data_IF_457577102237
#
_entry.id   IF_457577102237
#
_cell.length_a   1.000
_cell.length_b   1.000
_cell.length_c   1.000
_cell.angle_alpha   90.00
_cell.angle_beta   90.00
_cell.angle_gamma   90.00
#
_symmetry.space_group_name_H-M   'P 1'
#
loop_
_entity.id
_entity.type
_entity.pdbx_description
1 polymer ?
#
# COMPACT_ATOMS: atom_id res chain seq x y z
N UNK A 1 -6.61 8.14 -51.45
CA UNK A 1 -6.85 9.73 -50.17
C UNK A 1 -7.77 9.56 -49.27
N UNK A 2 -6.69 9.02 -47.91
CA UNK A 2 -6.75 8.16 -46.85
C UNK A 2 -6.37 8.79 -45.49
N UNK A 3 -6.48 9.83 -44.88
CA UNK A 3 -6.11 10.75 -43.48
C UNK A 3 -5.52 10.15 -42.87
N UNK A 4 -4.30 9.45 -42.45
CA UNK A 4 -3.92 8.48 -40.69
C UNK A 4 -3.65 9.93 -40.12
N UNK A 5 -5.28 9.77 -39.15
CA UNK A 5 -4.97 10.81 -37.88
C UNK A 5 -4.42 9.88 -36.57
N UNK A 6 -3.26 10.65 -36.76
CA UNK A 6 -1.98 9.80 -35.71
C UNK A 6 -2.54 10.47 -34.32
N UNK A 7 -2.93 10.16 -33.61
CA UNK A 7 -3.31 10.81 -31.91
C UNK A 7 -1.86 10.43 -31.27
N UNK A 8 -1.36 11.75 -31.59
CA UNK A 8 -0.48 12.24 -29.72
C UNK A 8 -0.94 12.00 -28.67
N UNK A 9 -0.26 11.01 -27.53
CA UNK A 9 -0.41 10.82 -26.80
C UNK A 9 0.24 12.40 -26.22
N UNK A 10 -0.05 13.20 -25.75
CA UNK A 10 0.08 14.44 -24.78
C UNK A 10 0.17 14.27 -23.75
N UNK A 11 1.51 13.90 -23.16
CA UNK A 11 1.70 13.73 -21.19
C UNK A 11 1.91 15.26 -21.18
N UNK A 12 1.04 15.85 -20.22
CA UNK A 12 1.33 17.18 -19.55
C UNK A 12 2.36 16.97 -18.38
N UNK A 13 3.54 17.30 -18.76
CA UNK A 13 4.45 17.58 -17.41
C UNK A 13 3.25 18.22 -16.18
N UNK A 14 3.54 18.10 -15.13
CA UNK A 14 3.41 18.79 -14.04
C UNK A 14 2.52 20.34 -13.63
N UNK A 15 1.79 20.41 -12.79
CA UNK A 15 1.87 21.61 -11.98
C UNK A 15 1.01 21.24 -10.43
N UNK A 16 1.99 21.71 -9.65
CA UNK A 16 1.68 22.09 -8.55
C UNK A 16 0.35 21.82 -8.01
N UNK A 17 -0.16 21.44 -7.85
CA UNK A 17 -1.66 21.60 -7.32
C UNK A 17 -2.17 20.93 -5.70
N UNK A 18 -0.37 20.79 -5.00
CA UNK A 18 -1.07 20.17 -3.29
C UNK A 18 -0.75 21.18 -2.64
N UNK A 19 -0.98 22.52 -2.77
CA UNK A 19 -0.59 23.45 -2.03
C UNK A 19 -1.57 23.92 -1.32
N UNK A 20 -3.11 23.84 -1.39
CA UNK A 20 -3.69 24.48 -1.04
C UNK A 20 -5.45 23.85 -0.38
N UNK A 21 -4.32 22.72 0.00
CA UNK A 21 -5.68 22.09 1.39
C UNK A 21 -4.89 21.87 2.67
N UNK A 22 -4.18 22.33 3.55
CA UNK A 22 -3.48 23.06 4.79
C UNK A 22 -3.61 24.24 5.26
N UNK A 23 -4.85 24.97 5.36
CA UNK A 23 -5.20 25.95 6.20
C UNK A 23 -6.08 25.00 7.10
N UNK A 24 -5.93 24.13 7.66
CA UNK A 24 -6.65 23.81 9.06
C UNK A 24 -6.23 24.80 10.04
N UNK A 25 -6.89 26.08 10.48
CA UNK A 25 -6.76 26.95 11.54
C UNK A 25 -6.21 26.68 12.76
N UNK A 26 -4.97 26.77 13.11
CA UNK A 26 -4.56 26.37 14.31
C UNK A 26 -5.04 27.44 15.29
N UNK A 27 -5.91 28.35 15.26
CA UNK A 27 -6.65 29.24 16.38
C UNK A 27 -7.71 28.76 16.66
N UNK A 28 -8.74 27.59 15.63
CA UNK A 28 -9.55 26.82 16.23
C UNK A 28 -9.04 25.53 17.40
N UNK A 29 -8.09 24.77 17.54
CA UNK A 29 -7.85 23.91 17.80
C UNK A 29 -6.96 24.07 19.50
N UNK A 30 -6.61 26.28 19.64
CA UNK A 30 -5.84 26.26 20.69
C UNK A 30 -7.25 26.67 21.56
N UNK A 31 -8.21 27.02 21.50
CA UNK A 31 -9.43 27.50 22.05
C UNK A 31 -10.39 26.62 22.70
N UNK A 32 -10.39 25.25 21.77
CA UNK A 32 -10.91 24.52 22.54
C UNK A 32 -10.49 23.96 23.83
N UNK A 33 -8.73 24.27 23.86
CA UNK A 33 -7.82 23.79 25.13
C UNK A 33 -8.24 24.70 26.49
N UNK A 34 -8.03 25.40 26.00
CA UNK A 34 -8.34 26.50 27.00
C UNK A 34 -9.88 26.90 27.67
N UNK A 35 -10.84 26.68 27.04
CA UNK A 35 -12.22 26.68 27.97
C UNK A 35 -12.21 25.42 28.75
N UNK A 36 -11.70 24.59 28.95
CA UNK A 36 -11.50 23.39 30.00
C UNK A 36 -10.89 23.70 31.24
N UNK A 37 -10.23 24.86 31.39
CA UNK A 37 -8.90 25.00 32.37
C UNK A 37 -9.85 25.81 33.10
N UNK A 38 -10.87 26.69 32.31
CA UNK A 38 -11.32 28.12 33.24
C UNK A 38 -12.55 27.51 33.93
N UNK A 39 -13.55 26.34 33.48
CA UNK A 39 -14.86 25.71 34.62
C UNK A 39 -14.69 24.81 35.49
N UNK A 40 -13.38 24.94 36.29
CA UNK A 40 -13.00 24.25 37.89
C UNK A 40 -12.53 25.07 38.56
N UNK A 41 -13.66 25.98 38.76
CA UNK A 41 -13.36 26.81 40.17
C UNK A 41 -14.16 26.71 41.39
N UNK A 42 -15.04 25.49 41.74
CA UNK A 42 -16.19 25.15 42.82
C UNK A 42 -15.33 24.20 43.78
N UNK A 43 -14.56 24.55 44.77
CA UNK A 43 -14.25 23.57 45.77
C UNK A 43 -15.54 22.97 46.65
N UNK A 44 -16.25 21.86 46.23
CA UNK A 44 -16.57 21.02 47.48
C UNK A 44 -15.72 20.02 47.94
N UNK A 45 -15.10 20.47 49.07
CA UNK A 45 -15.13 19.39 49.79
C UNK A 45 -15.35 18.38 50.02
N UNK A 46 -15.41 16.85 49.50
CA UNK A 46 -16.26 16.12 49.95
C UNK A 46 -15.58 15.27 50.87
N UNK A 47 -15.86 14.72 51.90
CA UNK A 47 -15.11 13.74 52.69
C UNK A 47 -15.40 12.58 52.49
N UNK A 48 -14.37 11.86 52.01
CA UNK A 48 -14.43 10.26 51.90
C UNK A 48 -14.06 9.35 52.79
N UNK A 49 -15.25 8.36 53.02
CA UNK A 49 -14.80 7.57 54.65
C UNK A 49 -13.17 6.74 54.23
N UNK A 50 -12.59 6.75 55.23
CA UNK A 50 -11.20 5.93 54.99
C UNK A 50 -11.32 4.40 54.75
N UNK A 51 -12.35 3.92 54.38
CA UNK A 51 -12.71 2.48 53.99
C UNK A 51 -12.70 2.29 52.12
N UNK A 52 -12.45 2.90 51.35
CA UNK A 52 -12.82 2.98 49.84
C UNK A 52 -11.17 2.84 49.71
N UNK A 53 -9.90 2.89 50.29
CA UNK A 53 -8.60 2.63 49.34
C UNK A 53 -8.78 1.19 49.43
N UNK A 54 -8.91 0.60 50.71
CA UNK A 54 -8.69 -0.72 50.70
C UNK A 54 -9.45 -1.68 49.55
N UNK A 55 -10.63 -0.84 48.50
CA UNK A 55 -11.42 -1.76 47.61
C UNK A 55 -10.47 -1.32 46.63
N UNK A 56 -10.28 -0.15 46.39
CA UNK A 56 -9.31 0.31 45.38
C UNK A 56 -7.87 -0.71 45.07
N UNK A 57 -7.00 -1.17 45.96
CA UNK A 57 -6.20 -1.96 45.94
C UNK A 57 -6.01 -3.24 45.64
N UNK A 58 -7.84 -3.64 45.95
CA UNK A 58 -7.87 -4.78 45.61
C UNK A 58 -8.79 -5.34 44.43
N UNK A 59 -9.16 -4.27 44.04
CA UNK A 59 -9.64 -4.52 42.32
C UNK A 59 -8.57 -4.55 41.24
N UNK A 60 -7.34 -3.83 41.50
CA UNK A 60 -5.95 -3.53 40.88
C UNK A 60 -5.45 -4.73 40.48
N UNK A 61 -5.73 -5.59 41.54
CA UNK A 61 -4.70 -6.75 41.66
C UNK A 61 -4.95 -8.69 41.34
N UNK A 62 -6.60 -8.10 40.52
CA UNK A 62 -7.24 -9.02 40.08
C UNK A 62 -7.89 -9.35 38.81
N UNK A 63 -7.31 -8.11 37.99
CA UNK A 63 -7.65 -8.45 36.65
C UNK A 63 -6.57 -8.90 35.91
N UNK A 64 -6.41 -9.82 35.25
CA UNK A 64 -5.20 -10.02 34.58
C UNK A 64 -5.28 -9.14 33.00
N UNK A 65 -4.11 -8.45 33.17
CA UNK A 65 -3.99 -7.93 31.70
C UNK A 65 -4.59 -8.57 30.41
N UNK A 66 -5.44 -8.24 29.80
CA UNK A 66 -5.83 -9.06 28.44
C UNK A 66 -4.38 -8.81 28.13
N UNK A 67 -4.06 -10.65 28.03
CA UNK A 67 -2.75 -10.95 27.16
C UNK A 67 -3.30 -10.85 25.90
N UNK A 68 -2.86 -9.65 25.48
CA UNK A 68 -2.20 -9.25 23.91
C UNK A 68 -1.65 -10.77 23.41
N UNK A 69 -3.30 -11.13 22.54
CA UNK A 69 -2.81 -12.63 21.65
C UNK A 69 -2.02 -12.61 20.92
N UNK A 70 -0.73 -13.18 21.38
CA UNK A 70 0.40 -13.17 20.61
C UNK A 70 0.12 -13.16 19.30
N UNK A 71 0.46 -12.17 18.56
CA UNK A 71 -0.31 -12.25 16.85
C UNK A 71 0.94 -13.18 16.33
N UNK A 72 0.40 -14.49 15.39
CA UNK A 72 1.00 -15.37 14.91
C UNK A 72 2.64 -14.94 14.21
N UNK A 73 3.92 -15.44 14.52
CA UNK A 73 4.90 -14.92 13.58
C UNK A 73 4.72 -13.74 12.00
N UNK A 74 4.50 -12.97 11.87
CA UNK A 74 4.06 -12.61 10.50
C UNK A 74 5.60 -13.21 9.84
N UNK A 75 4.88 -14.22 8.85
CA UNK A 75 6.34 -14.11 7.87
C UNK A 75 7.39 -12.87 7.34
N UNK A 76 8.37 -13.01 7.86
CA UNK A 76 9.44 -12.12 7.75
C UNK A 76 9.55 -12.10 6.35
N UNK A 77 10.24 -10.73 5.86
CA UNK A 77 10.39 -10.18 4.34
C UNK A 77 11.55 -10.85 4.27
N UNK A 78 11.73 -11.38 3.06
CA UNK A 78 13.69 -12.41 2.74
C UNK A 78 14.16 -10.80 2.45
N UNK A 79 15.61 -11.22 2.25
CA UNK A 79 16.52 -10.48 2.78
C UNK A 79 16.62 -9.19 1.81
N UNK A 80 16.42 -9.92 0.19
CA UNK A 80 16.30 -9.54 -1.02
C UNK A 80 14.86 -8.44 -0.90
N UNK A 81 13.63 -8.78 -0.12
CA UNK A 81 12.51 -7.94 -0.21
C UNK A 81 12.44 -7.09 0.74
N UNK A 82 13.03 -6.92 2.08
CA UNK A 82 13.43 -6.23 2.95
C UNK A 82 14.65 -4.86 2.12
N UNK A 83 15.69 -5.48 1.38
CA UNK A 83 16.45 -4.34 0.96
C UNK A 83 16.05 -3.85 0.00
N UNK A 84 14.93 -4.32 -1.15
CA UNK A 84 13.62 -3.78 -2.47
C UNK A 84 13.01 -2.34 -1.55
N UNK A 85 12.30 -2.75 -0.49
CA UNK A 85 11.31 -2.46 0.36
C UNK A 85 11.79 -0.85 1.00
N UNK A 86 13.63 -1.00 1.52
CA UNK A 86 14.13 0.22 1.63
C UNK A 86 14.65 0.72 1.12
N UNK A 87 14.83 0.70 -0.56
CA UNK A 87 15.21 1.30 -1.52
C UNK A 87 13.96 2.45 -1.80
N UNK A 88 12.64 1.37 -1.97
CA UNK A 88 11.51 1.77 -2.65
C UNK A 88 11.15 2.80 -1.40
N UNK A 89 11.26 2.94 -0.31
CA UNK A 89 10.75 4.08 0.65
C UNK A 89 11.66 5.27 0.30
N UNK A 90 12.73 5.11 0.33
CA UNK A 90 13.37 6.05 -0.23
C UNK A 90 13.49 7.20 -1.28
N UNK A 91 13.23 6.26 -2.91
CA UNK A 91 12.75 6.55 -3.53
C UNK A 91 11.51 7.58 -3.91
N UNK A 92 10.39 6.99 -3.26
CA UNK A 92 9.14 7.14 -3.36
C UNK A 92 8.91 7.84 -1.86
N UNK A 93 9.55 8.40 -1.05
CA UNK A 93 9.55 9.10 -0.13
C UNK A 93 8.45 8.65 0.95
N UNK A 94 8.28 7.23 0.70
CA UNK A 94 7.40 6.60 2.09
C UNK A 94 7.91 5.63 3.00
N UNK A 95 7.56 5.92 4.54
CA UNK A 95 8.01 5.37 5.58
C UNK A 95 7.63 3.54 5.44
N UNK A 96 9.22 3.30 5.59
CA UNK A 96 9.05 1.73 4.92
C UNK A 96 7.78 0.62 5.92
N UNK A 97 7.63 1.81 7.54
CA UNK A 97 6.15 0.91 8.12
C UNK A 97 5.50 0.84 7.24
N UNK A 98 4.90 1.63 6.56
CA UNK A 98 3.50 1.87 5.76
C UNK A 98 3.84 0.57 4.68
N UNK A 99 5.44 0.31 4.04
CA UNK A 99 5.33 -0.46 2.55
C UNK A 99 5.09 -1.96 3.40
N UNK A 100 5.74 -1.97 4.13
CA UNK A 100 5.63 -3.15 5.21
C UNK A 100 4.66 -4.40 4.78
N UNK A 101 3.24 -4.00 4.93
CA UNK A 101 2.09 -5.26 4.70
C UNK A 101 2.04 -5.16 3.19
N UNK A 102 2.49 -4.45 2.45
CA UNK A 102 2.09 -4.08 0.88
C UNK A 102 3.56 -4.50 0.20
N UNK A 103 4.98 -5.19 0.63
CA UNK A 103 5.67 -5.89 0.57
C UNK A 103 5.83 -7.54 0.98
N UNK A 104 4.96 -7.55 1.98
CA UNK A 104 4.58 -9.05 3.07
C UNK A 104 3.12 -9.54 1.83
N UNK A 105 2.51 -8.82 1.58
CA UNK A 105 1.10 -9.42 0.72
C UNK A 105 1.89 -9.61 -0.64
N UNK A 106 3.14 -9.10 -1.33
CA UNK A 106 3.54 -9.68 -2.45
C UNK A 106 4.30 -10.82 -2.86
N UNK A 107 5.19 -10.82 -1.36
CA UNK A 107 5.63 -12.02 -1.17
C UNK A 107 4.91 -12.90 -0.62
N UNK A 108 3.71 -12.69 -0.40
CA UNK A 108 2.69 -14.13 -0.44
C UNK A 108 2.19 -14.30 -1.18
N UNK A 109 1.46 -13.53 -2.11
CA UNK A 109 0.94 -13.68 -3.57
C UNK A 109 1.58 -14.37 -4.55
N UNK A 110 3.08 -14.03 -4.65
CA UNK A 110 4.43 -14.18 -5.14
C UNK A 110 4.43 -15.79 -5.20
N UNK A 111 4.41 -16.47 -3.87
CA UNK A 111 4.83 -17.92 -3.68
C UNK A 111 3.36 -18.53 -4.05
N UNK A 112 2.25 -18.11 -3.91
CA UNK A 112 0.95 -19.01 -3.74
C UNK A 112 1.05 -19.10 -5.26
N UNK A 113 1.59 -17.82 -6.25
CA UNK A 113 1.14 -17.79 -7.65
C UNK A 113 2.78 -18.64 -8.09
N UNK A 114 3.80 -18.95 -8.02
CA UNK A 114 4.68 -18.94 -8.50
C UNK A 114 5.36 -18.00 -9.53
N UNK A 115 5.21 -16.77 -8.80
CA UNK A 115 5.49 -15.51 -9.62
C UNK A 115 7.12 -14.80 -8.84
N UNK A 116 7.61 -14.25 -9.64
CA UNK A 116 9.04 -13.16 -9.05
C UNK A 116 8.07 -12.53 -8.31
N UNK A 117 8.56 -11.68 -6.26
CA UNK A 117 7.76 -11.22 -5.95
C UNK A 117 8.07 -9.44 -6.36
N UNK A 118 9.71 -9.75 -6.95
CA UNK A 118 10.56 -8.02 -7.07
C UNK A 118 9.41 -7.87 -8.82
N UNK A 119 8.93 -9.20 -9.37
CA UNK A 119 8.13 -8.82 -10.66
C UNK A 119 7.02 -7.96 -10.10
N UNK A 120 6.38 -8.29 -8.75
CA UNK A 120 5.24 -7.81 -8.66
C UNK A 120 5.21 -6.32 -7.72
N UNK A 121 6.61 -6.14 -7.72
CA UNK A 121 7.09 -4.59 -6.94
C UNK A 121 7.01 -4.31 -8.12
N UNK A 122 7.80 -4.47 -9.31
CA UNK A 122 8.11 -3.46 -10.52
C UNK A 122 6.83 -2.88 -10.87
N UNK A 123 5.80 -3.68 -10.87
CA UNK A 123 4.37 -3.70 -11.54
C UNK A 123 4.05 -2.65 -10.67
N UNK A 124 3.67 -2.61 -9.47
CA UNK A 124 3.46 -1.57 -8.29
C UNK A 124 4.37 -0.08 -8.83
N UNK A 125 5.62 -0.44 -8.95
CA UNK A 125 6.50 0.81 -9.32
C UNK A 125 5.51 1.45 -9.94
N UNK A 126 5.47 0.86 -11.43
CA UNK A 126 5.00 1.31 -12.90
C UNK A 126 3.75 2.15 -12.68
N UNK A 127 2.48 1.27 -12.19
CA UNK A 127 0.96 1.38 -11.87
C UNK A 127 0.86 3.13 -11.12
N UNK A 128 1.97 2.91 -9.79
CA UNK A 128 1.37 3.51 -9.11
C UNK A 128 2.08 4.53 -7.80
N UNK A 129 3.22 4.18 -8.48
CA UNK A 129 4.59 4.71 -7.78
C UNK A 129 4.31 4.89 -6.00
N UNK A 130 3.73 3.13 -5.82
CA UNK A 130 3.07 2.71 -4.32
C UNK A 130 2.39 3.96 -3.62
N UNK A 131 1.85 5.04 -4.72
CA UNK A 131 0.33 5.34 -4.43
C UNK A 131 -0.75 4.28 -4.27
N UNK A 132 -1.29 3.98 -2.42
CA UNK A 132 -2.37 3.12 -2.63
C UNK A 132 -3.46 3.96 -2.89
N UNK A 133 -3.64 5.43 -2.97
CA UNK A 133 -4.69 6.25 -3.22
C UNK A 133 -4.81 6.36 -4.95
N UNK A 134 -4.15 5.69 -5.94
CA UNK A 134 -4.35 6.11 -7.10
C UNK A 134 -5.14 5.66 -7.85
N UNK A 135 -5.73 6.65 -9.07
CA UNK A 135 -6.53 6.29 -9.38
C UNK A 135 -6.76 7.00 -11.11
N UNK A 136 -7.10 6.37 -12.25
CA UNK A 136 -6.88 6.75 -13.11
C UNK A 136 -8.46 7.04 -14.11
N UNK A 137 -7.93 8.15 -15.27
CA UNK A 137 -9.20 8.29 -15.98
C UNK A 137 -10.13 7.55 -16.69
N UNK A 138 -9.59 6.05 -16.61
CA UNK A 138 -9.90 5.08 -16.87
C UNK A 138 -10.89 4.01 -15.92
N UNK A 139 -10.83 4.58 -14.46
CA UNK A 139 -11.15 3.76 -13.37
C UNK A 139 -10.32 2.93 -13.07
N UNK A 140 -9.12 3.01 -13.23
CA UNK A 140 -8.24 1.70 -12.62
C UNK A 140 -8.00 2.67 -11.12
N UNK A 141 -7.54 1.65 -10.15
CA UNK A 141 -7.49 1.97 -8.80
C UNK A 141 -6.58 1.28 -8.21
N UNK A 142 -5.82 1.97 -7.11
CA UNK A 142 -4.66 1.09 -5.99
C UNK A 142 -3.10 1.25 -6.65
N UNK A 143 -2.45 0.19 -5.91
CA UNK A 143 -1.23 -0.04 -6.08
C UNK A 143 -0.83 -0.76 -7.18
N UNK A 144 -1.55 -1.21 -8.10
CA UNK A 144 -1.61 -2.25 -8.78
C UNK A 144 -2.89 -1.80 -10.18
N UNK A 145 -3.25 -0.47 -10.24
CA UNK A 145 -3.91 -0.06 -10.97
C UNK A 145 -5.28 -1.41 -11.50
N UNK A 146 -5.80 -1.57 -10.44
CA UNK A 146 -7.11 -2.61 -10.67
C UNK A 146 -7.97 -1.90 -11.62
N UNK A 147 -8.40 -2.47 -12.51
CA UNK A 147 -10.36 -1.74 -13.14
C UNK A 147 -11.35 -2.26 -12.37
N UNK A 148 -12.02 -1.95 -11.41
CA UNK A 148 -13.10 -2.48 -11.36
C UNK A 148 -13.79 -2.98 -11.51
N UNK A 149 -14.43 -2.38 -12.73
CA UNK A 149 -15.97 -3.06 -13.42
C UNK A 149 -15.36 -4.43 -14.42
N UNK A 150 -14.52 -4.53 -14.45
CA UNK A 150 -13.68 -6.03 -14.96
C UNK A 150 -13.44 -7.43 -13.63
N UNK A 151 -13.40 -6.88 -12.34
CA UNK A 151 -12.96 -8.03 -11.43
C UNK A 151 -13.76 -7.63 -10.43
N UNK A 152 -15.17 -7.42 -10.34
CA UNK A 152 -15.73 -7.59 -9.19
C UNK A 152 -16.11 -8.47 -8.17
N UNK A 153 -16.03 -9.30 -9.73
CA UNK A 153 -16.37 -11.30 -9.05
C UNK A 153 -15.31 -11.68 -8.55
N UNK A 154 -13.71 -10.93 -8.38
CA UNK A 154 -12.49 -11.49 -7.43
C UNK A 154 -12.44 -10.76 -6.38
N UNK A 155 -13.23 -9.70 -6.09
CA UNK A 155 -13.25 -8.47 -4.74
C UNK A 155 -14.23 -9.55 -4.12
N UNK A 156 -15.09 -9.58 -4.14
CA UNK A 156 -16.47 -10.27 -3.78
C UNK A 156 -16.14 -11.88 -3.37
N UNK A 157 -14.73 -12.09 -3.85
CA UNK A 157 -14.67 -13.74 -3.14
C UNK A 157 -13.44 -12.76 -1.75
N UNK A 158 -12.90 -11.67 -1.49
CA UNK A 158 -12.19 -11.83 -0.76
C UNK A 158 -13.75 -11.37 0.80
N UNK A 159 -14.37 -10.57 0.62
CA UNK A 159 -15.12 -10.69 1.53
C UNK A 159 -16.11 -9.06 1.54
N UNK A 160 -17.23 -9.31 1.95
CA UNK A 160 -18.36 -7.80 2.31
C UNK A 160 -17.45 -6.34 2.20
N UNK A 161 -16.21 -6.48 3.35
CA UNK A 161 -15.13 -5.43 3.63
C UNK A 161 -14.03 -4.63 2.50
N UNK A 162 -13.91 -5.60 1.61
CA UNK A 162 -13.26 -5.34 0.72
C UNK A 162 -13.35 -4.71 -0.02
N UNK A 163 -11.93 -3.82 -0.23
CA UNK A 163 -11.87 -2.51 -1.02
C UNK A 163 -10.82 -2.75 -2.11
N UNK A 164 -10.80 -2.16 -3.68
CA UNK A 164 -9.62 -1.67 -4.51
C UNK A 164 -8.64 -0.73 -3.54
N UNK A 165 -8.59 -0.47 -2.83
CA UNK A 165 -8.62 1.23 -2.65
C UNK A 165 -7.11 0.42 -1.17
N UNK A 166 -8.03 -1.07 -0.79
CA UNK A 166 -7.34 -1.58 0.36
C UNK A 166 -5.72 -2.16 0.11
N UNK A 167 -4.30 -1.67 0.54
CA UNK A 167 -3.46 -1.86 -0.18
C UNK A 167 -2.95 -3.01 -0.20
N UNK A 168 -3.48 -4.09 0.69
CA UNK A 168 -3.14 -5.63 0.98
C UNK A 168 -3.93 -6.26 -0.47
N UNK A 169 -5.36 -5.77 -0.29
CA UNK A 169 -6.19 -6.66 -1.00
C UNK A 169 -5.89 -6.30 -2.68
N UNK A 170 -5.38 -4.93 -3.06
CA UNK A 170 -5.00 -4.18 -3.86
C UNK A 170 -4.07 -5.32 -4.54
N UNK A 171 -2.72 -5.69 -3.88
CA UNK A 171 -1.61 -6.63 -4.16
C UNK A 171 -1.69 -7.62 -5.01
N UNK A 172 -2.82 -8.49 -3.50
CA UNK A 172 -2.94 -9.75 -3.75
C UNK A 172 -3.83 -9.99 -4.86
N UNK A 173 -4.94 -9.29 -5.46
CA UNK A 173 -5.80 -9.20 -6.43
C UNK A 173 -5.03 -8.96 -8.04
N UNK A 174 -4.35 -8.02 -7.61
CA UNK A 174 -3.52 -7.77 -8.68
C UNK A 174 -2.42 -8.59 -9.19
N UNK A 175 -1.72 -9.18 -8.43
CA UNK A 175 -1.02 -10.55 -8.34
C UNK A 175 -2.10 -11.47 -9.07
N UNK A 176 -2.98 -11.71 -8.83
CA UNK A 176 -3.71 -12.76 -9.28
C UNK A 176 -3.98 -12.54 -10.59
N UNK A 177 -4.43 -11.11 -11.35
CA UNK A 177 -4.85 -10.76 -12.69
C UNK A 177 -3.41 -10.60 -13.64
N UNK A 178 -2.78 -10.63 -12.65
CA UNK A 178 -0.90 -10.42 -13.59
C UNK A 178 -0.50 -12.09 -14.06
N UNK A 179 -0.94 -12.98 -13.12
CA UNK A 179 -0.82 -14.35 -12.75
C UNK A 179 -1.68 -15.36 -14.51
N UNK A 180 -2.54 -14.75 -13.86
CA UNK A 180 -4.19 -15.46 -14.82
C UNK A 180 -3.22 -14.61 -16.67
N UNK A 181 -3.11 -13.32 -16.36
CA UNK A 181 -2.61 -12.53 -18.03
C UNK A 181 -1.30 -13.48 -18.43
N UNK A 182 -0.51 -13.73 -17.22
CA UNK A 182 0.80 -14.35 -18.00
C UNK A 182 0.37 -15.75 -18.69
N UNK A 183 -0.62 -16.93 -17.62
CA UNK A 183 -1.05 -17.99 -18.00
C UNK A 183 -2.02 -17.77 -19.13
N UNK A 184 -3.01 -17.09 -19.47
CA UNK A 184 -3.17 -16.84 -20.54
C UNK A 184 -2.63 -16.72 -21.73
N UNK A 185 -1.51 -15.62 -22.06
CA UNK A 185 -0.51 -15.51 -23.37
C UNK A 185 0.13 -16.19 -22.94
N UNK A 186 0.78 -17.40 -22.31
CA UNK A 186 2.26 -18.53 -22.73
C UNK A 186 3.17 -18.02 -22.20
N UNK A 187 3.37 -16.41 -22.53
CA UNK A 187 4.94 -15.52 -21.91
C UNK A 187 4.79 -14.19 -21.37
N UNK A 188 5.64 -14.13 -20.50
CA UNK A 188 5.94 -13.04 -19.48
C UNK A 188 5.56 -11.74 -19.81
N UNK A 189 6.19 -11.22 -21.21
CA UNK A 189 6.30 -10.10 -21.89
C UNK A 189 4.73 -9.97 -22.51
N UNK A 190 4.55 -11.28 -23.17
CA UNK A 190 3.16 -10.73 -23.62
C UNK A 190 1.70 -10.57 -22.80
N UNK A 191 2.03 -11.16 -21.22
CA UNK A 191 1.02 -11.25 -19.95
C UNK A 191 1.58 -9.76 -19.24
N UNK A 192 2.21 -9.25 -19.67
CA UNK A 192 2.47 -7.69 -19.12
C UNK A 192 1.83 -6.72 -19.71
N UNK A 193 2.08 -7.00 -21.31
CA UNK A 193 1.50 -6.15 -22.41
C UNK A 193 -0.30 -6.43 -22.06
N UNK A 194 -0.62 -7.51 -22.10
CA UNK A 194 -1.93 -7.93 -21.68
C UNK A 194 -2.34 -7.13 -20.54
N UNK A 195 -1.64 -7.49 -19.46
CA UNK A 195 -2.34 -6.58 -17.80
C UNK A 195 -2.71 -5.13 -18.13
N UNK A 196 -1.27 -4.86 -18.72
CA UNK A 196 -0.99 -2.90 -19.13
C UNK A 196 -2.01 -2.37 -20.15
N UNK A 197 -3.05 -3.24 -20.65
CA UNK A 197 -4.01 -3.36 -21.59
C UNK A 197 -3.37 -2.67 -23.14
N UNK A 198 -1.96 -3.19 -23.64
CA UNK A 198 -1.13 -2.72 -24.36
C UNK A 198 -0.74 -3.92 -25.28
N UNK A 199 -1.93 -4.98 -25.32
CA UNK A 199 -1.50 -5.91 -26.59
C UNK A 199 -1.69 -5.55 -27.87
N UNK A 200 -1.67 -4.37 -28.49
CA UNK A 200 -1.41 -4.24 -29.84
C UNK A 200 -0.35 -3.43 -30.12
N UNK A 201 0.69 -2.96 -28.96
CA UNK A 201 2.13 -2.27 -29.17
C UNK A 201 2.91 -3.19 -29.04
N UNK A 202 3.41 -3.19 -30.48
CA UNK A 202 4.76 -3.66 -30.93
C UNK A 202 5.80 -4.37 -30.70
N UNK A 203 5.86 -2.52 -29.85
CA UNK A 203 7.29 -2.15 -29.70
C UNK A 203 7.55 -3.16 -27.65
N UNK A 204 6.19 -2.99 -27.49
CA UNK A 204 6.16 -4.12 -25.89
C UNK A 204 6.57 -3.10 -24.70
N UNK A 205 6.41 -1.71 -25.02
CA UNK A 205 6.71 -0.70 -24.58
C UNK A 205 6.45 -0.36 -22.15
N UNK A 206 5.10 -1.30 -22.16
CA UNK A 206 4.81 -1.87 -21.57
C UNK A 206 5.50 -2.44 -20.30
N UNK A 207 5.70 -3.52 -21.29
CA UNK A 207 6.60 -4.69 -20.67
C UNK A 207 7.81 -4.46 -20.59
N UNK A 208 8.46 -3.76 -21.35
CA UNK A 208 9.75 -3.23 -21.45
C UNK A 208 10.12 -2.62 -20.08
N UNK A 209 8.71 -1.72 -19.44
CA UNK A 209 9.48 -0.92 -18.50
C UNK A 209 9.66 -1.35 -16.88
N UNK A 210 8.06 -2.49 -16.86
CA UNK A 210 8.01 -3.73 -16.07
C UNK A 210 9.31 -4.38 -15.81
N UNK A 211 9.72 -4.61 -16.37
CA UNK A 211 11.30 -5.50 -16.84
C UNK A 211 12.67 -5.28 -16.55
N UNK A 212 12.27 -3.85 -16.86
CA UNK A 212 13.64 -2.92 -16.64
C UNK A 212 13.50 -2.51 -15.28
N UNK A 213 12.73 -2.05 -14.27
CA UNK A 213 12.44 -1.84 -13.23
C UNK A 213 12.54 -3.00 -12.37
N UNK A 214 11.99 -4.34 -12.82
CA UNK A 214 12.60 -5.65 -11.87
C UNK A 214 14.18 -5.78 -12.15
N UNK A 215 14.18 -5.78 -13.44
CA UNK A 215 16.15 -5.97 -13.05
C UNK A 215 17.02 -4.73 -12.21
N UNK A 216 16.25 -3.71 -12.01
CA UNK A 216 16.72 -2.86 -11.18
C UNK A 216 17.11 -3.58 -9.91
N UNK A 217 15.42 -3.79 -9.29
CA UNK A 217 15.50 -4.05 -8.19
C UNK A 217 16.24 -4.92 -7.40
N UNK A 218 16.81 -6.02 -8.99
CA UNK A 218 17.33 -7.42 -8.68
C UNK A 218 18.76 -6.93 -8.85
N UNK A 219 19.67 -5.85 -9.10
CA UNK A 219 20.26 -5.08 -9.15
C UNK A 219 21.10 -5.33 -7.57
N UNK A 220 19.81 -4.16 -7.38
CA UNK A 220 20.17 -3.50 -5.68
C UNK A 220 20.29 -4.66 -4.84
N UNK A 221 18.96 -5.73 -4.94
CA UNK A 221 19.34 -6.58 -3.53
C UNK A 221 20.14 -7.41 -3.56
N UNK A 222 21.02 -7.98 -4.63
CA UNK A 222 22.58 -8.40 -5.21
C UNK A 222 23.54 -7.91 -4.42
N UNK A 223 23.84 -6.40 -4.63
CA UNK A 223 24.88 -5.36 -4.24
C UNK A 223 24.78 -5.20 -2.60
N UNK A 224 23.53 -5.41 -1.78
CA UNK A 224 23.30 -5.74 -0.13
C UNK A 224 23.64 -6.73 0.34
N UNK A 225 23.57 -8.17 -0.53
CA UNK A 225 23.65 -8.85 0.02
C UNK A 225 25.30 -9.53 -0.13
N UNK A 226 25.84 -9.08 -0.82
CA UNK A 226 27.60 -8.98 -1.18
C UNK A 226 28.67 -7.44 0.37
N UNK A 227 27.66 -6.97 0.57
CA UNK A 227 28.25 -6.06 1.23
C UNK A 227 27.90 -6.18 2.25
N UNK A 228 27.36 -7.42 3.20
CA UNK A 228 26.85 -7.87 4.64
C UNK A 228 27.62 -9.41 4.67
N UNK A 229 28.07 -10.04 3.44
CA UNK A 229 29.00 -11.25 4.15
C UNK A 229 30.34 -11.07 3.95
#
# INVERSE_FOLDING_TARGET
MSAILSHRYFIPHGSNAILNYLHIDLAAVVGAALMIVLGAGLSSSIDLPASSEAIIARVTLSRPLPQEKAEAPRPSLSSAMSAARDFVAQRYRVAPTALQPVFEAAQKAARERNLDPLLIVAVISIESGFNPYAQSNMGAQGLMQIIPRYHQDKLAKVGDKASFLDPVTNVELGAQILHEAIRRQGDLRLGLQYYGGASDDPEQAYANKVITEKQRLEQLTRRRDTATG
#
